data_IF_484172688254
#
_entry.id   IF_484172688254
#
_cell.length_a   1.000
_cell.length_b   1.000
_cell.length_c   1.000
_cell.angle_alpha   90.00
_cell.angle_beta   90.00
_cell.angle_gamma   90.00
#
_symmetry.space_group_name_H-M   'P 1'
#
loop_
_entity.id
_entity.type
_entity.pdbx_description
1 polymer ?
#
# COMPACT_ATOMS: atom_id res chain seq x y z
N UNK A 1 -17.78 9.56 -24.46
CA UNK A 1 -16.67 10.46 -23.19
C UNK A 1 -15.88 11.39 -23.75
N UNK A 2 -16.69 12.83 -23.82
CA UNK A 2 -15.89 13.70 -24.43
C UNK A 2 -14.47 13.88 -24.15
N UNK A 3 -14.23 14.71 -25.80
CA UNK A 3 -12.68 14.85 -25.54
C UNK A 3 -11.99 16.07 -23.97
N UNK A 4 -13.14 16.69 -23.65
CA UNK A 4 -12.68 17.72 -22.56
C UNK A 4 -12.57 16.26 -21.05
N UNK A 5 -13.58 15.38 -21.21
CA UNK A 5 -13.30 14.66 -20.16
C UNK A 5 -12.28 13.55 -20.26
N UNK A 6 -11.81 13.24 -21.05
CA UNK A 6 -10.71 12.25 -21.41
C UNK A 6 -9.37 13.09 -20.55
N UNK A 7 -9.13 14.49 -21.40
CA UNK A 7 -8.11 15.62 -21.07
C UNK A 7 -8.05 15.77 -19.50
N UNK A 8 -8.95 16.05 -19.12
CA UNK A 8 -9.32 15.99 -17.51
C UNK A 8 -8.84 14.82 -16.67
N UNK A 9 -9.04 13.36 -17.42
CA UNK A 9 -8.73 12.38 -16.64
C UNK A 9 -7.09 11.76 -16.68
N UNK A 10 -6.66 12.21 -18.41
CA UNK A 10 -5.29 12.01 -18.53
C UNK A 10 -4.18 13.29 -17.34
N UNK A 11 -4.90 14.27 -16.48
CA UNK A 11 -4.21 15.65 -15.87
C UNK A 11 -4.32 14.79 -14.67
N UNK A 12 -5.15 14.29 -14.44
CA UNK A 12 -5.53 13.62 -12.94
C UNK A 12 -4.62 12.29 -13.03
N UNK A 13 -4.12 11.36 -13.96
CA UNK A 13 -3.17 10.30 -13.83
C UNK A 13 -1.65 11.04 -13.60
N UNK A 14 -1.52 11.92 -14.49
CA UNK A 14 -0.14 12.58 -14.53
C UNK A 14 0.09 13.01 -13.25
N UNK A 15 -0.83 13.81 -12.37
CA UNK A 15 -0.91 13.87 -11.01
C UNK A 15 -0.63 13.04 -10.17
N UNK A 16 -1.31 11.80 -10.48
CA UNK A 16 -0.60 10.57 -9.47
C UNK A 16 0.21 10.30 -10.18
N UNK A 17 1.00 10.04 -10.73
CA UNK A 17 2.36 9.21 -11.23
C UNK A 17 3.62 10.45 -10.82
N UNK A 18 3.19 11.62 -10.77
CA UNK A 18 4.17 13.01 -10.32
C UNK A 18 4.00 12.95 -8.96
N UNK A 19 2.86 12.38 -8.36
CA UNK A 19 3.00 12.31 -6.83
C UNK A 19 3.92 10.93 -6.39
N UNK A 20 4.03 9.74 -7.09
CA UNK A 20 4.85 8.70 -6.94
C UNK A 20 5.81 9.18 -7.00
N UNK A 21 6.87 9.88 -7.77
CA UNK A 21 7.72 10.13 -8.23
C UNK A 21 8.18 11.24 -7.60
N UNK A 22 7.60 11.67 -6.50
CA UNK A 22 7.97 13.20 -6.13
C UNK A 22 8.53 12.25 -4.39
N UNK A 23 7.09 11.40 -3.72
CA UNK A 23 7.74 10.74 -3.06
C UNK A 23 8.71 9.59 -2.54
N UNK A 24 8.96 8.82 -4.22
CA UNK A 24 10.07 8.61 -4.47
C UNK A 24 11.77 8.83 -4.41
N UNK A 25 11.71 10.63 -5.21
CA UNK A 25 12.65 11.26 -5.11
C UNK A 25 13.11 11.84 -3.88
N UNK A 26 12.26 11.79 -2.58
CA UNK A 26 11.94 12.30 -1.68
C UNK A 26 11.99 13.88 -2.07
N UNK A 27 11.13 14.28 -2.66
CA UNK A 27 10.93 16.04 -2.54
C UNK A 27 9.12 15.93 -2.34
N UNK A 28 8.77 15.03 -1.51
CA UNK A 28 7.21 14.80 -0.76
C UNK A 28 7.43 14.64 0.49
N UNK A 29 7.43 15.49 1.43
CA UNK A 29 7.33 16.12 2.84
C UNK A 29 8.99 16.69 3.06
N UNK A 30 8.92 17.09 4.11
CA UNK A 30 10.06 17.67 4.94
C UNK A 30 9.84 16.84 6.27
N UNK A 31 11.08 16.12 6.83
CA UNK A 31 10.61 15.99 7.89
C UNK A 31 11.33 16.72 9.11
N UNK A 32 11.86 17.93 8.68
CA UNK A 32 12.37 18.69 9.29
C UNK A 32 11.28 19.89 9.99
N UNK A 33 9.71 19.87 9.46
CA UNK A 33 9.02 20.56 9.71
C UNK A 33 8.56 20.51 10.82
N UNK A 34 8.67 22.00 11.87
CA UNK A 34 8.14 21.96 12.81
C UNK A 34 6.16 22.29 12.91
N UNK A 35 5.61 21.53 14.27
CA UNK A 35 4.63 22.34 14.22
C UNK A 35 4.24 23.66 13.73
N UNK A 36 4.88 24.25 14.41
CA UNK A 36 4.64 26.20 13.94
C UNK A 36 5.08 26.39 12.47
N UNK A 37 6.02 25.65 11.95
CA UNK A 37 6.11 25.64 10.07
C UNK A 37 4.73 25.36 9.52
N UNK A 38 4.05 24.44 9.97
CA UNK A 38 2.65 23.79 9.18
C UNK A 38 1.69 24.90 9.45
N UNK A 39 1.55 25.23 10.39
CA UNK A 39 0.44 26.60 10.85
C UNK A 39 0.71 27.78 10.02
N UNK A 40 1.80 27.86 9.36
CA UNK A 40 2.52 28.99 8.46
C UNK A 40 2.03 28.65 7.25
N UNK A 41 2.06 27.71 6.82
CA UNK A 41 1.80 27.19 4.98
C UNK A 41 0.08 27.68 5.04
N UNK A 42 0.17 28.07 3.56
CA UNK A 42 -1.33 28.61 2.73
C UNK A 42 -1.73 27.24 2.92
N UNK A 43 -3.57 27.62 3.51
CA UNK A 43 -4.15 26.78 3.67
C UNK A 43 -4.16 25.59 2.24
N UNK A 44 -3.79 26.24 0.97
CA UNK A 44 -4.42 25.54 0.38
C UNK A 44 -3.23 24.69 -0.80
N UNK A 45 -1.98 25.26 0.22
CA UNK A 45 -0.87 24.29 -0.30
C UNK A 45 -0.66 22.91 0.77
N UNK A 46 -1.27 23.48 2.11
CA UNK A 46 -1.35 22.28 2.84
C UNK A 46 -2.60 21.15 2.34
N UNK A 47 -3.26 21.63 1.62
CA UNK A 47 -4.45 20.76 0.98
C UNK A 47 -3.57 20.14 -0.35
N UNK A 48 -2.64 20.76 -0.98
CA UNK A 48 -2.30 20.01 -1.92
C UNK A 48 -1.11 19.23 -1.66
N UNK A 49 -0.24 19.27 -0.87
CA UNK A 49 0.70 18.58 -0.08
C UNK A 49 -0.01 17.26 0.30
N UNK A 50 -0.99 17.12 0.84
CA UNK A 50 -2.20 16.15 1.88
C UNK A 50 -2.47 15.01 0.57
N UNK A 51 -3.26 15.78 -0.80
CA UNK A 51 -3.61 15.27 -1.58
C UNK A 51 -2.48 14.31 -2.27
N UNK A 52 -1.39 15.13 -2.80
CA UNK A 52 0.00 14.04 -3.39
C UNK A 52 0.57 13.47 -2.32
N UNK A 53 0.69 13.53 -1.25
CA UNK A 53 0.78 12.10 -0.13
C UNK A 53 -0.39 10.94 -0.16
N UNK A 54 -1.55 11.58 -0.25
CA UNK A 54 -2.99 10.60 -0.68
C UNK A 54 -1.93 9.73 -1.62
N UNK A 55 -1.87 10.14 -2.94
CA UNK A 55 -1.86 9.76 -4.15
C UNK A 55 -0.92 8.58 -4.08
N UNK A 56 0.29 9.15 -3.50
CA UNK A 56 1.79 8.10 -3.31
C UNK A 56 1.28 7.50 -2.51
N UNK A 57 1.10 7.22 -1.59
CA UNK A 57 0.48 6.39 -0.99
C UNK A 57 -0.28 5.44 -1.49
N UNK A 58 -0.84 5.75 -2.08
CA UNK A 58 -2.26 4.72 -2.58
C UNK A 58 -1.64 4.10 -3.54
N UNK A 59 -0.54 4.47 -4.40
CA UNK A 59 0.35 3.86 -5.30
C UNK A 59 1.57 3.13 -4.61
N UNK A 60 2.31 3.40 -3.52
CA UNK A 60 2.89 2.34 -3.55
C UNK A 60 2.20 1.26 -2.55
N UNK A 61 0.99 1.46 -1.88
CA UNK A 61 0.18 0.51 -1.03
C UNK A 61 -0.52 -0.67 -1.97
N UNK A 62 -0.67 -0.23 -3.38
CA UNK A 62 -1.09 -0.83 -4.26
C UNK A 62 0.16 -1.95 -5.29
N UNK A 63 0.97 -1.06 -5.59
CA UNK A 63 2.82 -1.93 -5.76
C UNK A 63 2.51 -3.01 -4.38
N UNK A 64 2.79 -2.84 -3.50
CA UNK A 64 3.01 -3.57 -2.47
C UNK A 64 2.26 -4.87 -2.49
N UNK A 65 1.18 -4.67 -2.37
CA UNK A 65 -0.49 -5.56 -2.51
C UNK A 65 -0.30 -6.28 -3.98
N UNK A 66 -0.36 -5.65 -4.81
CA UNK A 66 0.01 -6.76 -6.26
C UNK A 66 1.70 -7.64 -5.84
N UNK A 67 2.59 -7.04 -5.03
CA UNK A 67 3.63 -8.33 -4.77
C UNK A 67 3.45 -9.18 -4.47
N UNK A 68 3.01 -8.95 -2.90
CA UNK A 68 2.28 -10.16 -1.91
C UNK A 68 1.41 -10.64 -2.62
N UNK A 69 0.22 -10.71 -3.61
CA UNK A 69 -1.13 -11.11 -3.62
C UNK A 69 -0.48 -11.54 -4.97
N UNK A 70 0.78 -11.24 -5.63
CA UNK A 70 1.15 -11.81 -7.54
C UNK A 70 -0.12 -11.61 -8.35
N UNK A 71 -0.31 -10.38 -8.16
CA UNK A 71 -1.91 -9.95 -8.82
C UNK A 71 -0.90 -8.90 -10.09
N UNK A 72 -1.28 -9.11 -10.94
CA UNK A 72 -1.21 -7.83 -12.30
C UNK A 72 -1.76 -6.62 -12.43
N UNK A 73 -2.82 -7.06 -11.81
CA UNK A 73 -3.73 -5.25 -11.46
C UNK A 73 -4.34 -5.16 -9.97
N UNK A 74 -4.81 -4.09 -9.51
CA UNK A 74 -5.66 -4.19 -8.36
C UNK A 74 -7.15 -4.39 -8.83
N UNK A 75 -7.25 -4.27 -9.72
CA UNK A 75 -8.94 -4.32 -10.11
C UNK A 75 -9.21 -6.15 -10.04
N UNK A 76 -10.46 -6.62 -9.43
CA UNK A 76 -10.99 -7.84 -9.28
C UNK A 76 -11.16 -8.68 -10.57
N UNK A 77 -11.69 -9.62 -11.51
CA UNK A 77 -11.97 -10.10 -12.71
C UNK A 77 -13.48 -9.69 -12.92
N UNK A 78 -14.15 -9.58 -11.40
CA UNK A 78 -15.64 -8.57 -12.28
C UNK A 78 -15.23 -7.57 -12.34
N UNK A 79 -15.71 -6.38 -12.88
CA UNK A 79 -16.05 -4.53 -13.42
C UNK A 79 -17.02 -4.25 -12.26
N UNK A 80 -17.16 -4.83 -11.35
CA UNK A 80 -17.99 -4.17 -9.70
C UNK A 80 -16.60 -3.80 -8.96
N UNK A 81 -16.59 -2.26 -8.98
CA UNK A 81 -16.02 -1.91 -7.61
C UNK A 81 -16.43 -2.50 -6.58
N UNK A 82 -14.76 -3.20 -5.77
CA UNK A 82 -15.96 -4.13 -4.00
C UNK A 82 -15.15 -4.63 -3.57
N UNK A 83 -15.56 -5.14 -2.69
CA UNK A 83 -15.14 -6.54 -2.28
C UNK A 83 -15.36 -8.09 -3.17
N UNK A 84 -15.08 -9.21 -2.74
CA UNK A 84 -15.54 -10.40 -3.29
C UNK A 84 -16.60 -10.98 -1.99
N UNK A 85 -17.67 -10.94 -2.39
CA UNK A 85 -18.98 -11.38 -1.37
C UNK A 85 -18.22 -13.09 -0.93
N UNK A 86 -17.53 -13.67 -1.96
CA UNK A 86 -16.87 -15.07 -1.42
C UNK A 86 -16.04 -15.06 -0.55
N UNK A 87 -15.25 -14.25 -0.25
CA UNK A 87 -13.94 -14.19 0.97
C UNK A 87 -14.99 -13.27 1.81
N UNK A 88 -16.12 -12.73 1.88
CA UNK A 88 -16.88 -12.29 3.44
C UNK A 88 -16.81 -13.56 4.07
N UNK A 89 -16.57 -13.74 5.37
CA UNK A 89 -16.60 -14.53 6.75
C UNK A 89 -17.84 -14.23 7.30
N UNK A 90 -19.15 -15.03 7.24
CA UNK A 90 -20.36 -14.66 8.50
C UNK A 90 -19.67 -14.78 9.92
N UNK A 91 -20.02 -13.95 10.60
CA UNK A 91 -20.07 -13.86 11.94
C UNK A 91 -20.54 -14.61 13.30
N UNK A 92 -21.87 -14.89 12.73
CA UNK A 92 -23.07 -15.96 13.04
C UNK A 92 -22.76 -17.25 12.71
N UNK A 93 -22.08 -17.99 11.78
CA UNK A 93 -22.18 -19.56 11.60
C UNK A 93 -20.59 -19.45 11.22
N UNK A 94 -19.81 -18.55 11.05
CA UNK A 94 -18.38 -18.79 10.56
C UNK A 94 -17.94 -19.22 9.16
N UNK A 95 -19.23 -19.34 8.21
CA UNK A 95 -19.26 -19.90 6.77
C UNK A 95 -18.86 -18.64 5.85
N UNK A 96 -18.50 -18.85 4.65
CA UNK A 96 -18.16 -17.89 3.58
C UNK A 96 -19.32 -17.53 3.24
N UNK A 97 -19.05 -16.20 2.44
CA UNK A 97 -20.57 -16.00 0.87
C UNK A 97 -21.20 -14.99 1.49
N UNK A 98 -21.60 -14.50 2.83
CA UNK A 98 -22.95 -13.78 3.44
C UNK A 98 -22.45 -12.99 4.67
N UNK A 99 -23.28 -12.18 5.06
CA UNK A 99 -23.10 -11.18 6.11
C UNK A 99 -24.10 -12.03 7.31
N UNK A 100 -23.27 -11.68 8.81
CA UNK A 100 -24.29 -11.83 9.50
C UNK A 100 -25.96 -11.72 9.64
N UNK A 101 -26.34 -10.59 9.02
CA UNK A 101 -27.88 -10.47 9.04
C UNK A 101 -28.63 -10.62 7.92
N UNK A 102 -27.90 -11.82 7.26
CA UNK A 102 -28.33 -12.67 6.03
C UNK A 102 -28.17 -14.43 6.67
N UNK A 103 -27.91 -14.32 7.63
CA UNK A 103 -27.54 -15.71 8.49
C UNK A 103 -28.95 -16.82 8.63
N UNK A 104 -29.28 -17.52 8.03
CA UNK A 104 -29.98 -18.28 7.80
C UNK A 104 -29.87 -19.84 8.90
N UNK A 105 -28.47 -20.01 9.18
CA UNK A 105 -27.70 -20.78 9.92
C UNK A 105 -27.96 -21.19 11.58
N UNK A 106 -27.73 -21.89 12.24
CA UNK A 106 -27.35 -21.67 13.54
C UNK A 106 -26.40 -21.06 13.83
N UNK A 107 -25.94 -20.27 15.18
CA UNK A 107 -25.19 -19.51 15.77
C UNK A 107 -23.76 -20.47 15.95
N UNK A 108 -22.66 -21.24 15.61
CA UNK A 108 -21.51 -21.40 16.24
C UNK A 108 -20.70 -20.79 17.63
N UNK A 109 -20.79 -22.00 18.54
CA UNK A 109 -19.93 -20.87 19.58
C UNK A 109 -18.32 -21.55 19.13
N UNK A 110 -17.48 -20.41 19.04
CA UNK A 110 -16.16 -20.50 18.96
C UNK A 110 -15.53 -19.29 18.74
N UNK A 111 -14.47 -18.77 19.21
CA UNK A 111 -13.70 -17.58 19.53
C UNK A 111 -12.63 -17.56 18.23
N UNK A 112 -12.66 -18.87 17.16
CA UNK A 112 -11.84 -19.03 16.14
C UNK A 112 -12.32 -17.87 14.99
N UNK A 113 -11.00 -17.12 14.96
CA UNK A 113 -10.48 -15.87 14.18
C UNK A 113 -11.01 -16.89 12.67
N UNK A 114 -11.84 -16.56 12.41
CA UNK A 114 -12.21 -16.62 10.76
C UNK A 114 -11.37 -15.75 9.67
N UNK A 115 -10.59 -15.04 9.94
CA UNK A 115 -9.46 -14.43 9.70
C UNK A 115 -7.76 -14.88 9.66
N UNK A 116 -7.72 -15.92 9.27
CA UNK A 116 -6.84 -16.94 9.18
C UNK A 116 -5.64 -15.85 8.13
N UNK A 117 -5.83 -14.79 8.10
CA UNK A 117 -4.94 -14.68 6.92
C UNK A 117 -3.57 -13.60 7.28
N UNK A 118 -2.65 -13.83 6.77
CA UNK A 118 -1.23 -13.64 7.24
C UNK A 118 -0.97 -12.39 6.82
N UNK A 119 -1.84 -11.55 5.79
CA UNK A 119 -1.59 -10.92 5.02
C UNK A 119 -1.24 -9.68 5.51
N UNK A 120 -1.76 -9.10 6.65
CA UNK A 120 -1.11 -8.34 7.32
C UNK A 120 0.18 -8.28 7.99
N UNK A 121 0.62 -9.13 8.67
CA UNK A 121 1.70 -9.55 8.76
C UNK A 121 2.81 -9.64 7.85
N UNK A 122 2.46 -10.17 6.85
CA UNK A 122 3.73 -10.24 5.45
C UNK A 122 3.29 -8.63 5.14
N UNK A 123 2.67 -8.11 5.40
CA UNK A 123 2.39 -7.12 4.36
C UNK A 123 3.21 -6.14 5.26
N UNK A 124 3.39 -6.04 6.46
CA UNK A 124 4.01 -5.42 7.54
C UNK A 124 5.54 -5.81 7.27
N UNK A 125 6.20 -6.83 7.33
CA UNK A 125 7.58 -7.24 7.09
C UNK A 125 7.62 -7.61 5.55
N UNK A 126 6.84 -7.03 4.62
CA UNK A 126 7.31 -7.31 3.34
C UNK A 126 8.57 -6.19 2.84
N UNK A 127 9.75 -6.56 2.45
CA UNK A 127 10.61 -5.66 2.06
C UNK A 127 11.28 -6.09 0.41
N UNK A 128 10.98 -5.14 -0.62
CA UNK A 128 11.24 -5.67 -1.90
C UNK A 128 12.32 -6.10 -2.22
N UNK A 129 12.46 -7.20 -3.24
CA UNK A 129 13.78 -7.81 -3.31
C UNK A 129 15.03 -7.35 -3.59
N UNK A 130 15.25 -6.01 -3.81
CA UNK A 130 16.42 -4.89 -4.31
C UNK A 130 16.97 -4.78 -2.94
N UNK A 131 16.67 -4.92 -2.04
CA UNK A 131 17.36 -4.26 -0.83
C UNK A 131 17.38 -5.51 0.32
N UNK A 132 18.11 -6.76 -0.63
CA UNK A 132 19.30 -7.32 0.17
C UNK A 132 20.24 -7.09 -0.03
N UNK A 133 21.09 -6.30 0.72
CA UNK A 133 22.45 -6.55 0.72
C UNK A 133 23.20 -8.03 0.45
N UNK A 134 23.65 -8.47 -0.55
CA UNK A 134 24.34 -8.56 -0.71
C UNK A 134 25.49 -9.59 -0.14
N UNK A 135 25.52 -10.45 0.42
CA UNK A 135 25.82 -11.07 1.56
C UNK A 135 27.49 -11.40 1.51
N UNK A 136 27.67 -11.84 0.24
CA UNK A 136 28.97 -12.12 -0.15
C UNK A 136 29.86 -10.91 -0.46
N UNK A 137 29.65 -10.27 -0.03
CA UNK A 137 30.29 -8.56 -0.47
C UNK A 137 30.46 -7.91 0.26
N UNK A 138 29.57 -8.53 2.20
CA UNK A 138 29.61 -7.48 3.31
C UNK A 138 31.64 -8.53 3.41
N UNK A 139 31.01 -10.19 3.53
CA UNK A 139 32.32 -10.72 3.52
C UNK A 139 33.84 -10.68 2.96
N UNK A 140 33.43 -10.41 1.57
CA UNK A 140 34.64 -9.82 1.24
C UNK A 140 35.38 -8.57 1.83
N UNK A 141 34.46 -7.38 1.81
CA UNK A 141 35.37 -6.32 2.35
C UNK A 141 35.53 -6.34 3.63
N UNK A 142 34.84 -7.22 4.58
CA UNK A 142 35.80 -7.76 5.81
C UNK A 142 36.88 -8.27 5.99
N UNK A 143 37.19 -9.45 5.14
CA UNK A 143 38.60 -9.57 4.92
C UNK A 143 39.77 -8.92 4.08
N UNK A 144 39.05 -8.06 3.13
CA UNK A 144 40.10 -7.00 2.89
C UNK A 144 40.59 -6.34 3.72
N UNK A 145 39.90 -5.46 4.70
CA UNK A 145 40.24 -4.51 5.41
C UNK A 145 41.44 -4.90 6.58
N UNK A 146 41.15 -6.18 6.88
CA UNK A 146 41.97 -7.06 7.70
C UNK A 146 43.66 -7.13 7.35
N UNK A 147 44.02 -7.10 6.11
CA UNK A 147 44.92 -7.37 5.79
C UNK A 147 45.57 -6.18 5.45
N UNK A 148 45.12 -5.05 5.32
CA UNK A 148 46.32 -3.49 5.20
C UNK A 148 46.18 -2.73 7.05
N UNK A 149 46.59 -3.46 7.84
CA UNK A 149 47.13 -2.77 9.24
C UNK A 149 49.21 -3.48 8.95
N UNK A 150 49.57 -2.63 8.46
CA UNK A 150 50.91 -2.26 8.80
C UNK A 150 51.58 -0.92 8.82
#
# INVERSE_FOLDING_TARGET
MSINAAKQQMSFLASVLESYEGLVSGRIGNLELTKEDYDQIDPAEMELIDIQWCLACCIRRAQRYMEITGRQTIGGPSTKLGFDKSKVTCFKCKQKGHFKRECNNSAVDGTENSFNGDYYLIAIYHRSKEEMPNLKQIENNSKENQEHVW
#
